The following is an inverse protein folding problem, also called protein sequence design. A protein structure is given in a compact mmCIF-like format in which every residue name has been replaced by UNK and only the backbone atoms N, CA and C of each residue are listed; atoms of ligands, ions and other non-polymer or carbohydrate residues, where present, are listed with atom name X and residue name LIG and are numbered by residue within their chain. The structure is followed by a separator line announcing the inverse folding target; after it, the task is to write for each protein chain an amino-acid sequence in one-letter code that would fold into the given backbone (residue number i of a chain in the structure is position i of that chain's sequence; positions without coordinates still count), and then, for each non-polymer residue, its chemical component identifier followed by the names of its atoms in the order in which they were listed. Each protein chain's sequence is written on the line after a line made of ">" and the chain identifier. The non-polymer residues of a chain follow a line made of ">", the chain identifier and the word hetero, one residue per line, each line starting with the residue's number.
data_IF_750101356794
#
_entry.id   IF_750101356794
#
_cell.length_a   1.000
_cell.length_b   1.000
_cell.length_c   1.000
_cell.angle_alpha   90.00
_cell.angle_beta   90.00
_cell.angle_gamma   90.00
#
_symmetry.space_group_name_H-M   'P 1'
#
loop_
_entity.id
_entity.type
_entity.pdbx_description
1 polymer ?
#
# COMPACT_ATOMS: atom_id res chain seq x y z
N UNK A 1 -1.41 -3.83 0.46
CA UNK A 1 -2.12 -5.32 0.70
C UNK A 1 -1.81 -6.44 0.15
N UNK A 2 -1.28 -7.70 0.76
CA UNK A 2 -1.43 -9.17 0.09
C UNK A 2 -2.63 -9.72 0.18
N UNK A 3 -2.36 -10.84 -0.94
CA UNK A 3 -3.52 -11.36 -1.44
C UNK A 3 -3.65 -12.75 0.13
N UNK A 4 -5.13 -12.80 0.36
CA UNK A 4 -5.42 -13.79 1.85
C UNK A 4 -4.12 -14.58 1.49
N UNK A 5 -4.08 -15.83 0.54
CA UNK A 5 -3.88 -16.85 0.08
C UNK A 5 -2.11 -16.84 0.31
N UNK A 6 -1.54 -15.78 -0.27
CA UNK A 6 0.11 -14.97 -0.23
C UNK A 6 0.50 -14.74 1.70
N UNK A 7 -0.47 -14.29 2.76
CA UNK A 7 -0.64 -13.85 3.67
C UNK A 7 -0.58 -15.42 4.60
N UNK A 8 -1.31 -16.64 4.05
CA UNK A 8 -1.45 -17.38 4.88
C UNK A 8 0.07 -18.31 4.41
N UNK A 9 0.85 -18.33 3.43
CA UNK A 9 2.00 -18.78 3.08
C UNK A 9 2.97 -18.42 3.61
N UNK A 10 2.88 -16.59 3.60
CA UNK A 10 4.08 -16.34 4.46
C UNK A 10 4.09 -15.54 5.99
N UNK A 11 2.82 -16.16 6.76
CA UNK A 11 2.44 -15.23 8.12
C UNK A 11 2.25 -14.86 8.26
N UNK A 12 2.84 -13.26 7.47
CA UNK A 12 3.08 -12.04 7.85
C UNK A 12 3.05 -11.21 6.57
N UNK A 13 2.25 -9.80 6.87
CA UNK A 13 2.98 -9.02 6.10
C UNK A 13 3.50 -7.80 5.82
N UNK A 14 5.17 -7.62 6.25
CA UNK A 14 6.52 -6.83 6.33
C UNK A 14 5.64 -5.25 6.04
N UNK A 15 4.74 -4.69 5.24
CA UNK A 15 4.74 -3.81 4.60
C UNK A 15 3.54 -3.11 5.63
N UNK A 16 2.25 -4.13 6.12
CA UNK A 16 1.53 -4.06 7.39
C UNK A 16 2.10 -3.56 8.78
N UNK A 17 3.00 -4.23 9.27
CA UNK A 17 3.84 -4.61 10.32
C UNK A 17 4.28 -2.89 10.04
N UNK A 18 4.94 -2.65 9.30
CA UNK A 18 5.73 -1.30 9.12
C UNK A 18 4.82 0.18 9.01
N UNK A 19 3.58 -0.01 8.48
CA UNK A 19 2.79 0.87 8.45
C UNK A 19 1.86 1.01 9.87
N UNK A 20 1.49 -0.38 10.61
CA UNK A 20 1.14 -0.15 11.97
C UNK A 20 2.25 0.80 13.10
N UNK A 21 3.44 0.35 13.16
CA UNK A 21 4.61 0.54 13.53
C UNK A 21 4.61 1.92 13.35
N UNK A 22 4.60 2.75 12.27
CA UNK A 22 4.67 4.20 11.81
C UNK A 22 3.11 4.77 12.35
N UNK A 23 2.49 4.52 12.34
CA UNK A 23 1.16 5.14 12.81
C UNK A 23 1.17 5.43 14.48
N UNK A 24 1.42 4.11 15.04
CA UNK A 24 1.50 4.09 16.52
C UNK A 24 2.99 4.85 16.93
N UNK A 25 4.01 4.78 16.27
CA UNK A 25 4.83 5.57 16.67
C UNK A 25 5.35 7.18 16.10
N UNK A 26 4.79 7.57 14.97
CA UNK A 26 4.61 8.72 14.80
C UNK A 26 3.56 9.65 15.46
N UNK A 27 3.90 10.48 15.69
CA UNK A 27 3.03 11.74 16.24
C UNK A 27 2.86 13.03 15.43
N UNK A 28 1.72 13.66 15.42
CA UNK A 28 1.24 14.59 14.61
C UNK A 28 1.51 15.89 15.44
N UNK A 29 1.68 17.04 15.31
CA UNK A 29 1.57 18.36 15.70
C UNK A 29 0.74 18.65 17.85
N UNK A 30 0.28 17.84 17.75
CA UNK A 30 -0.49 17.39 19.12
C UNK A 30 -0.34 16.59 20.10
N UNK A 31 0.94 15.77 19.32
CA UNK A 31 0.75 14.41 19.98
C UNK A 31 -0.05 13.27 20.03
N UNK A 32 -0.57 12.99 19.27
CA UNK A 32 -1.68 12.32 18.50
C UNK A 32 -1.17 10.94 17.78
N UNK A 33 -1.28 9.95 17.75
CA UNK A 33 -0.91 8.83 16.29
C UNK A 33 -2.38 9.15 15.57
N UNK A 34 -0.88 8.43 14.82
CA UNK A 34 -2.26 8.68 13.19
C UNK A 34 -2.79 7.45 13.05
N UNK A 35 -4.11 7.27 12.35
CA UNK A 35 -4.60 6.54 12.47
C UNK A 35 -3.95 5.14 11.57
N UNK A 36 -4.32 3.71 12.31
CA UNK A 36 -4.06 3.17 11.01
C UNK A 36 -5.11 2.59 9.59
N UNK A 37 -4.43 3.10 8.05
CA UNK A 37 -6.26 2.82 7.40
C UNK A 37 -5.56 1.95 5.99
N UNK A 38 -4.68 0.96 6.89
CA UNK A 38 -4.31 -0.15 5.85
C UNK A 38 -5.22 -1.30 5.28
N UNK A 39 -6.77 -0.99 5.75
CA UNK A 39 -7.92 -1.54 5.06
C UNK A 39 -8.97 -0.71 4.12
N UNK A 40 -8.19 0.72 4.01
CA UNK A 40 -8.78 1.49 2.96
C UNK A 40 -8.42 1.04 1.64
N UNK A 41 -7.62 0.32 1.30
CA UNK A 41 -7.21 -0.48 -0.24
C UNK A 41 -7.02 -2.10 0.58
N UNK A 42 -7.64 -3.11 -0.50
CA UNK A 42 -8.02 -4.35 -0.60
C UNK A 42 -6.98 -4.78 -2.38
N UNK A 43 -6.51 -5.68 -2.29
CA UNK A 43 -6.52 -6.53 -3.71
C UNK A 43 -7.38 -7.62 -3.98
N UNK A 44 -7.90 -6.98 -5.22
CA UNK A 44 -9.14 -7.53 -5.60
C UNK A 44 -9.07 -8.88 -7.37
N UNK A 45 -7.48 -8.66 -7.43
CA UNK A 45 -6.78 -9.47 -8.13
C UNK A 45 -5.81 -10.32 -7.73
N UNK A 46 -5.96 -11.61 -8.20
CA UNK A 46 -4.34 -12.18 -7.70
C UNK A 46 -3.22 -11.83 -8.92
N UNK A 47 -2.32 -12.05 -8.42
CA UNK A 47 -1.02 -11.42 -9.65
C UNK A 47 0.21 -12.57 -9.55
N UNK A 48 0.89 -12.80 -10.16
CA UNK A 48 2.01 -13.11 -10.18
C UNK A 48 3.21 -12.01 -9.28
N UNK A 49 4.03 -12.87 -8.66
CA UNK A 49 4.96 -12.23 -7.49
C UNK A 49 5.79 -10.81 -8.22
N UNK A 50 6.31 -9.83 -8.26
CA UNK A 50 6.99 -9.34 -9.12
C UNK A 50 8.29 -9.43 -9.03
N UNK A 51 8.81 -10.13 -8.65
CA UNK A 51 10.25 -10.89 -8.45
C UNK A 51 10.33 -11.97 -9.60
N UNK A 52 9.13 -12.30 -9.70
CA UNK A 52 9.18 -13.21 -11.06
C UNK A 52 9.04 -12.56 -12.55
N UNK A 53 8.85 -11.45 -12.47
CA UNK A 53 8.44 -10.40 -13.36
C UNK A 53 9.42 -9.88 -14.16
N UNK A 54 9.83 -9.60 -15.45
CA UNK A 54 10.82 -8.64 -16.17
C UNK A 54 9.48 -7.37 -15.78
N UNK A 55 11.11 -6.39 -15.71
CA UNK A 55 10.50 -4.82 -15.81
C UNK A 55 9.04 -4.44 -16.06
N UNK A 56 8.88 -4.21 -17.44
CA UNK A 56 8.18 -4.24 -17.90
C UNK A 56 6.70 -4.51 -18.31
N UNK A 57 6.91 -5.85 -18.00
CA UNK A 57 5.15 -6.63 -17.37
C UNK A 57 5.14 -6.35 -15.62
N UNK A 58 5.92 -5.52 -14.98
CA UNK A 58 5.77 -5.35 -13.72
C UNK A 58 4.25 -4.21 -13.58
N UNK A 59 4.13 -3.27 -14.24
CA UNK A 59 2.86 -2.43 -14.46
C UNK A 59 1.93 -2.73 -15.01
N UNK A 60 1.51 -3.55 -15.95
CA UNK A 60 1.06 -4.92 -16.60
C UNK A 60 0.02 -5.18 -15.31
N UNK A 61 0.83 -6.25 -14.58
CA UNK A 61 0.57 -7.31 -13.99
C UNK A 61 -0.11 -6.77 -12.85
N UNK A 62 -0.23 -5.70 -11.90
CA UNK A 62 -0.40 -5.08 -10.97
C UNK A 62 -1.95 -3.68 -10.94
N UNK A 63 -1.60 -4.05 -12.82
CA UNK A 63 -2.41 -3.00 -13.15
C UNK A 63 -4.43 -3.39 -12.87
N UNK A 64 -4.78 -2.47 -12.36
CA UNK A 64 -6.52 -2.72 -11.40
C UNK A 64 -6.77 -4.16 -10.66
N UNK A 65 -5.62 -4.36 -10.15
CA UNK A 65 -4.86 -5.23 -8.96
C UNK A 65 -5.34 -4.68 -7.72
N UNK A 66 -5.95 -3.55 -7.53
CA UNK A 66 -6.14 -2.94 -6.27
C UNK A 66 -7.42 -1.87 -6.21
N UNK A 67 -8.05 -1.78 -5.38
CA UNK A 67 -9.22 -1.24 -5.40
C UNK A 67 -9.48 -0.64 -3.82
N UNK A 68 -10.96 -0.07 -3.40
CA UNK A 68 -11.17 0.76 -1.97
C UNK A 68 -11.42 -0.29 -1.12
N UNK A 69 -11.06 -0.27 -0.16
CA UNK A 69 -11.48 -1.14 1.11
C UNK A 69 -12.18 -0.68 1.81
N UNK A 70 -12.64 -1.25 2.87
CA UNK A 70 -13.83 -1.14 4.12
C UNK A 70 -13.27 0.33 4.53
N UNK A 71 -12.08 0.59 4.75
CA UNK A 71 -11.77 1.87 5.40
C UNK A 71 -11.96 3.31 4.23
N UNK A 72 -11.80 2.88 3.11
CA UNK A 72 -11.84 3.68 1.79
C UNK A 72 -12.04 5.45 2.03
N UNK A 73 -13.36 5.48 3.13
CA UNK A 73 -14.32 6.72 3.09
C UNK A 73 -13.21 7.74 3.85
N UNK A 74 -12.64 6.99 4.74
CA UNK A 74 -11.53 7.58 5.64
C UNK A 74 -10.36 8.10 4.94
N UNK A 75 -9.88 8.29 3.85
CA UNK A 75 -9.44 8.78 3.35
C UNK A 75 -9.26 9.84 1.96
N UNK A 76 -10.75 10.01 2.31
CA UNK A 76 -11.34 11.57 1.26
C UNK A 76 -10.64 12.86 2.14
N UNK A 77 -10.17 13.81 1.48
CA UNK A 77 -9.66 14.93 1.58
C UNK A 77 -8.76 14.75 2.31
N UNK A 78 -7.54 13.86 2.66
CA UNK A 78 -6.91 13.52 3.33
C UNK A 78 -5.33 12.97 2.59
N UNK A 79 -4.29 13.62 3.04
CA UNK A 79 -2.67 13.70 2.64
C UNK A 79 -2.78 11.77 3.23
N UNK A 80 -2.69 11.48 2.02
CA UNK A 80 -2.05 9.80 2.72
C UNK A 80 -0.71 9.00 2.75
N UNK A 81 -0.07 8.54 3.22
CA UNK A 81 1.43 8.27 3.52
C UNK A 81 1.09 6.51 3.38
N UNK A 82 1.39 6.11 2.26
CA UNK A 82 1.62 4.15 1.89
C UNK A 82 3.07 3.97 2.23
N UNK A 83 3.39 3.12 2.68
CA UNK A 83 3.78 2.01 3.10
C UNK A 83 4.42 1.03 2.53
N UNK A 84 5.67 0.46 2.39
CA UNK A 84 5.88 -0.97 1.49
C UNK A 84 7.24 -1.32 1.96
N UNK A 85 7.92 -2.41 1.74
CA UNK A 85 9.04 -2.64 2.44
C UNK A 85 9.95 -2.45 1.52
N UNK A 86 9.67 -2.59 0.15
CA UNK A 86 10.85 -2.32 -1.00
C UNK A 86 9.73 -2.05 -2.18
N UNK A 87 10.59 -1.20 -2.34
CA UNK A 87 10.26 -0.82 -3.99
C UNK A 87 11.33 -0.77 -5.11
N UNK A 88 10.70 -1.38 -5.96
CA UNK A 88 11.42 -1.26 -7.49
C UNK A 88 10.95 -0.71 -8.56
N UNK A 89 10.26 -0.97 -9.36
CA UNK A 89 9.79 0.33 -10.18
C UNK A 89 8.89 0.97 -10.42
N UNK A 90 8.16 1.02 -8.82
CA UNK A 90 6.63 1.70 -8.56
C UNK A 90 5.68 1.00 -8.99
N UNK A 91 5.98 -0.04 -9.52
CA UNK A 91 4.44 -0.31 -10.12
C UNK A 91 3.40 -0.60 -9.23
N UNK A 92 3.34 -1.32 -8.17
CA UNK A 92 2.62 -1.82 -7.19
C UNK A 92 2.02 -0.26 -6.42
N UNK A 93 3.01 0.66 -5.69
CA UNK A 93 2.92 1.76 -5.47
C UNK A 93 1.86 2.67 -5.92
N UNK A 94 2.16 2.61 -7.17
CA UNK A 94 1.21 3.29 -8.06
C UNK A 94 -0.08 3.22 -8.33
N UNK A 95 -0.34 1.58 -8.50
CA UNK A 95 -1.66 0.82 -8.26
C UNK A 95 -2.39 1.59 -7.15
N UNK A 96 -1.70 1.28 -6.02
CA UNK A 96 -2.30 1.28 -4.83
C UNK A 96 -2.54 3.00 -4.49
N UNK A 97 -1.93 4.27 -4.91
CA UNK A 97 -1.97 5.19 -4.90
C UNK A 97 -3.41 5.84 -6.19
N UNK A 98 -3.24 5.04 -7.53
CA UNK A 98 -4.34 5.56 -8.09
C UNK A 98 -5.52 5.00 -7.49
N UNK A 99 -5.74 3.82 -6.56
CA UNK A 99 -7.22 3.55 -6.07
C UNK A 99 -7.27 4.36 -4.91
N UNK A 100 -6.52 4.93 -4.67
CA UNK A 100 -6.35 5.76 -3.10
C UNK A 100 -7.03 7.25 -3.39
N UNK A 101 -6.44 7.60 -4.58
CA UNK A 101 -7.00 9.35 -5.36
C UNK A 101 -8.22 8.68 -5.83
N UNK A 102 -8.94 7.77 -6.61
CA UNK A 102 -10.39 7.36 -6.88
C UNK A 102 -11.03 7.81 -5.40
N UNK A 103 -10.72 7.14 -4.37
CA UNK A 103 -11.36 7.49 -2.76
C UNK A 103 -11.64 8.85 -2.71
N UNK A 104 -10.71 9.82 -2.98
CA UNK A 104 -10.97 11.22 -2.98
C UNK A 104 -9.91 11.54 -2.18
N UNK A 105 -8.68 10.52 -1.91
CA UNK A 105 -7.65 11.04 -1.14
C UNK A 105 -6.81 12.80 -2.20
N UNK A 106 -6.23 13.36 -0.49
CA UNK A 106 -5.82 14.81 -1.15
C UNK A 106 -4.22 14.54 -1.81
N UNK A 107 -4.03 14.04 -1.21
CA UNK A 107 -2.46 13.49 -1.93
C UNK A 107 -1.57 12.26 -1.32
N UNK A 108 -0.90 11.62 -2.04
CA UNK A 108 -0.35 9.85 -1.61
C UNK A 108 0.89 10.35 -1.93
N UNK A 109 1.69 10.33 -0.78
CA UNK A 109 3.21 10.45 -0.87
C UNK A 109 3.52 8.61 -0.16
N UNK A 110 4.29 7.71 -1.30
CA UNK A 110 5.23 6.84 -0.55
C UNK A 110 6.14 6.53 -0.15
N UNK A 111 6.22 5.89 0.83
CA UNK A 111 7.80 5.50 1.68
C UNK A 111 8.22 4.02 1.41
N UNK A 112 8.97 3.72 1.69
CA UNK A 112 9.74 2.34 1.63
C UNK A 112 11.25 2.21 2.32
N UNK A 113 11.41 1.24 2.86
CA UNK A 113 12.30 0.43 4.40
C UNK A 113 13.58 0.30 2.96
N UNK A 114 13.42 -0.44 1.86
CA UNK A 114 14.32 -0.28 0.43
C UNK A 114 13.89 0.10 -0.66
N UNK A 115 14.80 0.31 -1.61
CA UNK A 115 14.98 0.56 -2.74
C UNK A 115 15.99 -0.30 -4.04
N UNK A 116 15.38 -0.78 -4.28
CA UNK A 116 16.28 -1.89 -5.43
C UNK A 116 16.10 -1.23 -6.63
N UNK A 117 16.64 -0.04 -6.98
CA UNK A 117 16.71 0.00 -8.58
C UNK A 117 17.95 -0.42 -9.15
#
# INVERSE_FOLDING_TARGET
>A
PLHPERLQLRGYNQARLLAASLALGWRDTTGEAHPDLADALRRVRATSPQSELHLEARAVNVRDAFAAGPQARAVAGRRVVLVDDVVTTGATLGACARALRVCGAASVTAICAAAKL
#
